data_IF_699154376752
#
_entry.id   IF_699154376752
#
_cell.length_a   1.000
_cell.length_b   1.000
_cell.length_c   1.000
_cell.angle_alpha   90.00
_cell.angle_beta   90.00
_cell.angle_gamma   90.00
#
_symmetry.space_group_name_H-M   'P 1'
#
loop_
_entity.id
_entity.type
_entity.pdbx_description
1 polymer ?
#
# COMPACT_ATOMS: atom_id res chain seq x y z
N UNK A 1 -59.11 9.36 -3.75
CA UNK A 1 -57.95 8.89 -4.34
C UNK A 1 -56.71 8.96 -2.76
N UNK A 2 -56.63 8.14 -1.78
CA UNK A 2 -55.83 8.64 -1.10
C UNK A 2 -55.12 7.23 -0.62
N UNK A 3 -55.48 6.19 -1.01
CA UNK A 3 -55.26 4.68 -0.20
C UNK A 3 -53.79 3.71 -0.63
N UNK A 4 -54.06 4.06 -2.05
CA UNK A 4 -52.68 3.30 -2.81
C UNK A 4 -51.52 3.98 -3.29
N UNK A 5 -51.18 4.91 -2.57
CA UNK A 5 -49.57 5.54 -1.93
C UNK A 5 -49.39 4.94 -1.07
N UNK A 6 -49.71 4.47 0.12
CA UNK A 6 -49.08 4.19 1.58
C UNK A 6 -49.42 2.68 1.23
N UNK A 7 -49.87 2.08 0.36
CA UNK A 7 -49.61 0.22 0.89
C UNK A 7 -48.29 0.21 -0.55
N UNK A 8 -47.95 0.75 -1.68
CA UNK A 8 -46.84 0.85 -2.27
C UNK A 8 -45.31 1.39 -1.54
N UNK A 9 -45.65 2.31 -0.60
CA UNK A 9 -44.04 2.93 0.46
C UNK A 9 -43.88 1.87 1.56
N UNK A 10 -44.70 0.74 1.92
CA UNK A 10 -44.98 -0.25 2.81
C UNK A 10 -44.38 -1.59 2.24
N UNK A 11 -44.21 -1.85 0.80
CA UNK A 11 -43.97 -2.66 0.25
C UNK A 11 -42.55 -2.61 -0.48
N UNK A 12 -41.93 -1.70 -0.47
CA UNK A 12 -40.61 -0.92 -0.35
C UNK A 12 -40.01 -1.18 0.69
N UNK A 13 -40.49 -0.67 1.86
CA UNK A 13 -39.07 -1.02 3.06
C UNK A 13 -39.46 -2.54 3.57
N UNK A 14 -40.05 -3.37 3.28
CA UNK A 14 -39.91 -4.91 4.16
C UNK A 14 -39.21 -5.73 2.02
N UNK A 15 -38.96 -5.27 2.05
CA UNK A 15 -38.00 -5.89 0.56
C UNK A 15 -36.52 -6.13 0.46
N UNK A 16 -36.32 -5.15 1.55
CA UNK A 16 -34.54 -4.95 1.94
C UNK A 16 -33.76 -5.70 3.62
N UNK A 17 -34.53 -6.57 3.45
CA UNK A 17 -33.87 -7.88 4.63
C UNK A 17 -33.58 -9.07 4.51
N UNK A 18 -33.14 -9.30 2.99
CA UNK A 18 -32.53 -10.53 2.35
C UNK A 18 -31.29 -10.23 1.73
N UNK A 19 -30.33 -9.94 1.67
CA UNK A 19 -29.26 -9.54 1.11
C UNK A 19 -28.49 -10.11 2.21
N UNK A 20 -27.87 -11.10 2.09
CA UNK A 20 -26.80 -12.13 2.31
C UNK A 20 -26.03 -11.21 3.85
N UNK A 21 -25.88 -11.85 5.27
CA UNK A 21 -25.46 -11.92 6.25
C UNK A 21 -23.95 -12.28 5.59
N UNK A 22 -22.81 -11.22 5.08
CA UNK A 22 -21.58 -11.64 4.98
C UNK A 22 -20.67 -10.91 6.35
N UNK A 23 -20.51 -12.27 6.90
CA UNK A 23 -20.47 -11.96 8.27
C UNK A 23 -18.89 -11.03 7.79
N UNK A 24 -18.43 -10.06 8.91
CA UNK A 24 -17.95 -8.74 9.48
C UNK A 24 -16.56 -10.22 8.60
N UNK A 25 -15.93 -9.92 7.70
CA UNK A 25 -14.33 -10.07 7.21
C UNK A 25 -13.62 -10.18 8.20
N UNK A 26 -12.82 -10.93 9.06
CA UNK A 26 -12.07 -11.24 9.77
C UNK A 26 -10.85 -9.87 9.53
N UNK A 27 -10.76 -9.62 11.16
CA UNK A 27 -9.70 -7.94 11.26
C UNK A 27 -8.93 -8.50 10.15
N UNK A 28 -8.12 -7.55 9.32
CA UNK A 28 -6.55 -7.21 8.45
C UNK A 28 -6.01 -8.10 9.07
N UNK A 29 -5.48 -8.88 7.63
CA UNK A 29 -4.47 -10.11 8.45
C UNK A 29 -2.92 -9.06 8.60
N UNK A 30 -2.24 -9.16 9.95
CA UNK A 30 -0.85 -8.93 10.07
C UNK A 30 -0.35 -9.08 8.15
N UNK A 31 0.29 -8.42 7.91
CA UNK A 31 0.84 -8.19 6.30
C UNK A 31 1.74 -9.28 6.86
N UNK A 32 1.56 -10.55 5.93
CA UNK A 32 2.41 -12.04 6.16
C UNK A 32 3.68 -11.61 6.45
N UNK A 33 4.25 -12.34 7.05
CA UNK A 33 5.57 -12.40 7.59
C UNK A 33 6.14 -13.44 7.03
N UNK A 34 6.84 -12.72 5.88
CA UNK A 34 7.48 -13.20 4.36
C UNK A 34 8.99 -13.34 4.82
N UNK A 35 9.44 -14.55 4.65
CA UNK A 35 10.36 -14.90 5.08
C UNK A 35 11.95 -14.61 3.95
N UNK A 36 12.42 -13.56 3.93
CA UNK A 36 13.31 -13.30 2.93
C UNK A 36 13.97 -14.60 2.20
N UNK A 37 14.45 -14.96 1.31
CA UNK A 37 15.38 -15.94 0.65
C UNK A 37 16.64 -15.23 1.44
N UNK A 38 17.99 -15.62 2.67
CA UNK A 38 19.11 -15.04 3.33
C UNK A 38 19.34 -13.87 1.90
N UNK A 39 19.36 -13.04 2.31
CA UNK A 39 20.29 -12.13 1.27
C UNK A 39 21.95 -11.82 2.19
N UNK A 40 22.63 -12.15 1.56
CA UNK A 40 23.91 -12.32 1.85
C UNK A 40 23.88 -10.32 2.02
N UNK A 41 24.85 -10.16 3.52
CA UNK A 41 24.73 -9.00 4.19
C UNK A 41 26.13 -8.13 3.03
N UNK A 42 25.62 -8.18 1.92
CA UNK A 42 27.18 -7.08 1.46
C UNK A 42 25.81 -6.10 0.91
N UNK A 43 26.37 -5.12 0.43
CA UNK A 43 26.16 -3.96 -0.24
C UNK A 43 26.05 -3.78 -1.76
N UNK A 44 24.78 -4.69 -2.39
CA UNK A 44 25.62 -5.78 -3.33
C UNK A 44 24.54 -5.50 -4.81
N UNK A 45 24.65 -4.35 -5.49
CA UNK A 45 24.10 -4.40 -6.86
C UNK A 45 24.29 -5.82 -7.51
N UNK A 46 23.15 -6.33 -7.49
CA UNK A 46 22.89 -7.40 -8.56
C UNK A 46 22.12 -6.84 -9.95
N UNK A 47 22.56 -6.30 -10.73
CA UNK A 47 22.48 -5.87 -11.81
C UNK A 47 22.68 -6.67 -12.74
N UNK A 48 21.77 -7.23 -13.53
CA UNK A 48 21.72 -7.62 -14.90
C UNK A 48 20.85 -6.88 -15.72
N UNK A 49 21.51 -6.09 -16.66
CA UNK A 49 20.68 -5.04 -17.73
C UNK A 49 21.41 -4.15 -17.71
N UNK A 50 21.10 -2.68 -18.47
CA UNK A 50 21.45 -1.35 -19.08
C UNK A 50 20.16 -0.48 -17.89
N UNK A 51 20.39 -1.04 -16.73
CA UNK A 51 19.45 -0.16 -15.79
C UNK A 51 19.80 0.62 -14.74
N UNK A 52 18.66 1.70 -14.54
CA UNK A 52 19.04 2.70 -13.72
C UNK A 52 18.78 2.55 -12.47
N UNK A 53 19.53 1.69 -11.24
CA UNK A 53 19.59 1.69 -10.01
C UNK A 53 20.01 3.15 -9.34
N UNK A 54 19.48 3.77 -8.34
CA UNK A 54 19.94 4.76 -7.28
C UNK A 54 19.86 4.42 -6.23
N UNK A 55 21.23 4.28 -5.27
CA UNK A 55 21.13 4.42 -3.80
C UNK A 55 21.82 5.24 -3.25
N UNK A 56 21.01 5.78 -2.19
CA UNK A 56 21.89 7.35 -1.70
C UNK A 56 21.34 7.15 0.05
N UNK A 57 22.05 6.79 0.45
CA UNK A 57 22.36 6.78 2.53
C UNK A 57 23.06 7.90 2.91
N UNK A 58 22.46 9.54 2.95
CA UNK A 58 23.24 10.10 4.11
C UNK A 58 22.88 9.68 5.04
N UNK A 59 24.07 9.11 5.75
CA UNK A 59 24.08 9.51 7.63
C UNK A 59 23.96 8.18 8.56
N UNK A 60 23.71 7.22 8.57
CA UNK A 60 23.80 6.15 9.32
C UNK A 60 24.43 4.36 8.58
N UNK A 61 24.81 3.79 9.65
CA UNK A 61 25.10 2.57 9.60
C UNK A 61 24.10 1.25 9.69
N UNK A 62 22.73 1.86 9.79
CA UNK A 62 21.56 1.22 10.16
C UNK A 62 20.17 1.27 8.59
N UNK A 63 20.49 1.61 7.87
CA UNK A 63 19.90 1.71 6.53
C UNK A 63 20.31 0.58 5.93
N UNK A 64 19.30 -0.53 5.20
CA UNK A 64 19.47 -1.58 4.31
C UNK A 64 18.65 -1.05 3.11
N UNK A 65 19.16 -1.69 2.02
CA UNK A 65 18.24 -1.43 1.00
C UNK A 65 18.93 -2.50 -0.15
N UNK A 66 17.79 -3.43 -0.64
CA UNK A 66 18.11 -4.29 -1.92
C UNK A 66 16.91 -3.88 -3.12
N UNK A 67 17.82 -4.09 -4.41
CA UNK A 67 17.33 -3.48 -5.66
C UNK A 67 17.78 -4.85 -6.17
N UNK A 68 16.53 -5.41 -6.37
CA UNK A 68 17.03 -7.09 -7.99
C UNK A 68 15.94 -6.64 -9.20
N UNK A 69 16.77 -6.43 -10.09
CA UNK A 69 16.29 -6.43 -11.26
C UNK A 69 16.99 -7.47 -12.43
N UNK A 70 15.55 -8.24 -12.90
CA UNK A 70 16.42 -9.39 -14.17
C UNK A 70 16.14 -8.71 -15.34
N UNK A 71 15.55 -8.06 -15.88
CA UNK A 71 14.74 -7.86 -16.73
C UNK A 71 15.33 -5.96 -17.22
N UNK A 72 15.87 -5.82 -18.62
CA UNK A 72 16.26 -4.27 -19.04
C UNK A 72 15.10 -3.19 -19.50
N UNK A 73 14.87 -2.15 -18.85
CA UNK A 73 14.51 -0.97 -18.91
C UNK A 73 13.31 -0.80 -18.04
N UNK A 74 14.14 -1.40 -16.45
CA UNK A 74 13.36 -0.84 -15.56
C UNK A 74 13.80 0.61 -14.44
N UNK A 75 13.49 1.06 -13.78
CA UNK A 75 13.93 2.14 -12.80
C UNK A 75 13.72 2.08 -11.64
N UNK A 76 14.57 2.17 -10.67
CA UNK A 76 14.31 2.12 -9.36
C UNK A 76 15.43 2.71 -8.99
N UNK A 77 14.14 3.10 -7.49
CA UNK A 77 15.22 4.63 -6.50
C UNK A 77 14.72 3.94 -5.40
N UNK A 78 15.89 4.20 -4.77
CA UNK A 78 15.97 4.15 -3.29
C UNK A 78 16.71 5.18 -2.30
N UNK A 79 16.06 6.13 -1.79
CA UNK A 79 16.21 7.23 -0.76
C UNK A 79 15.97 6.88 0.47
N UNK A 80 16.95 6.86 1.57
CA UNK A 80 16.93 6.73 2.97
C UNK A 80 17.55 7.63 3.65
N UNK A 81 16.88 8.51 4.00
CA UNK A 81 17.36 9.19 5.18
C UNK A 81 17.40 8.77 6.96
N UNK A 82 18.02 8.32 7.32
CA UNK A 82 18.73 7.46 8.92
C UNK A 82 18.47 8.71 9.58
N UNK A 83 17.51 8.49 11.02
CA UNK A 83 17.68 9.15 11.77
C UNK A 83 18.79 9.01 13.13
N UNK A 84 19.27 9.69 13.86
CA UNK A 84 20.29 9.77 14.97
C UNK A 84 19.85 8.18 16.11
N UNK A 85 18.94 7.35 15.72
CA UNK A 85 18.33 6.88 16.79
C UNK A 85 18.03 5.51 15.90
N UNK A 86 17.42 5.41 14.63
CA UNK A 86 17.14 4.15 13.38
C UNK A 86 17.08 4.38 12.06
N UNK A 87 17.20 3.21 11.79
CA UNK A 87 17.73 2.59 10.14
C UNK A 87 15.87 3.04 9.91
N UNK A 88 16.58 2.82 8.34
CA UNK A 88 15.30 2.42 6.47
C UNK A 88 15.76 0.80 6.55
N UNK A 89 14.54 0.25 6.27
CA UNK A 89 14.58 -1.09 5.13
C UNK A 89 13.96 -0.73 4.00
N UNK A 90 14.47 -0.81 3.01
CA UNK A 90 13.80 -0.84 1.76
C UNK A 90 14.25 -1.99 0.72
N UNK A 91 13.37 -2.84 0.01
CA UNK A 91 13.35 -3.47 -0.82
C UNK A 91 12.59 -3.26 -1.94
N UNK A 92 13.21 -2.90 -3.52
CA UNK A 92 12.13 -3.16 -4.57
C UNK A 92 12.65 -4.83 -5.56
N UNK A 93 12.12 -5.33 -5.61
CA UNK A 93 11.99 -6.59 -6.76
C UNK A 93 11.01 -6.49 -7.85
N UNK A 94 11.89 -6.11 -9.16
CA UNK A 94 11.20 -6.13 -10.29
C UNK A 94 11.56 -7.29 -11.47
N UNK A 95 10.93 -8.12 -11.12
CA UNK A 95 11.73 -9.69 -11.29
C UNK A 95 10.72 -10.02 -12.66
N UNK A 96 10.25 -9.26 -13.57
CA UNK A 96 8.99 -9.79 -15.05
C UNK A 96 8.30 -8.55 -15.21
N UNK A 97 8.38 -8.63 -16.63
CA UNK A 97 7.71 -7.34 -17.75
C UNK A 97 8.98 -6.22 -18.16
N UNK A 98 8.49 -4.61 -18.67
CA UNK A 98 9.39 -3.85 -18.48
C UNK A 98 8.90 -2.52 -18.29
N UNK A 99 9.60 -1.89 -18.32
CA UNK A 99 9.50 -0.50 -18.26
C UNK A 99 8.68 0.11 -16.96
N UNK A 100 9.01 -1.00 -16.08
CA UNK A 100 8.39 -0.60 -14.21
C UNK A 100 9.31 0.07 -13.86
N UNK A 101 8.52 1.17 -13.17
CA UNK A 101 9.04 2.41 -12.36
C UNK A 101 8.98 2.08 -10.99
N UNK A 102 9.66 2.10 -10.10
CA UNK A 102 9.76 2.03 -8.41
C UNK A 102 10.34 2.93 -7.57
N UNK A 103 9.90 3.78 -6.76
CA UNK A 103 10.50 4.73 -6.30
C UNK A 103 9.93 4.17 -4.68
N UNK A 104 11.02 4.67 -3.70
CA UNK A 104 11.28 4.40 -2.27
C UNK A 104 11.55 5.50 -1.85
N UNK A 105 11.20 6.43 -1.11
CA UNK A 105 12.04 7.49 -0.31
C UNK A 105 11.29 6.78 1.01
N UNK A 106 12.43 7.08 2.13
CA UNK A 106 12.10 6.90 3.91
C UNK A 106 12.98 8.11 4.41
N UNK A 107 12.32 8.72 5.18
CA UNK A 107 13.23 9.54 6.53
C UNK A 107 12.74 9.05 7.76
N UNK A 108 13.75 8.37 8.02
CA UNK A 108 13.65 8.16 9.60
C UNK A 108 14.02 9.85 10.51
N UNK A 109 12.84 10.14 10.99
CA UNK A 109 13.09 11.42 11.66
C UNK A 109 12.42 11.25 13.21
N UNK A 110 12.74 9.93 13.53
CA UNK A 110 12.52 9.27 15.21
C UNK A 110 13.61 9.81 15.88
N UNK A 111 13.41 10.37 17.12
CA UNK A 111 14.42 10.80 18.30
C UNK A 111 14.67 9.82 19.02
N UNK A 112 14.19 8.74 18.96
CA UNK A 112 14.11 7.57 19.66
C UNK A 112 14.53 5.85 19.38
N UNK A 113 15.32 5.81 20.14
CA UNK A 113 15.85 4.65 18.99
C UNK A 113 14.78 3.19 19.20
N UNK A 114 13.78 3.26 20.15
CA UNK A 114 12.74 2.33 20.13
C UNK A 114 11.76 1.80 19.61
N UNK A 115 11.75 3.33 18.43
CA UNK A 115 10.39 4.02 17.26
C UNK A 115 10.31 3.09 16.37
N UNK A 116 11.68 2.36 15.92
CA UNK A 116 11.87 1.01 14.91
C UNK A 116 12.10 1.44 13.90
N UNK A 117 12.25 1.06 12.74
CA UNK A 117 12.97 1.14 11.32
C UNK A 117 11.68 1.35 10.53
N UNK A 118 11.72 2.23 9.72
CA UNK A 118 11.01 2.16 8.45
C UNK A 118 11.03 1.25 7.57
N UNK A 119 10.58 0.12 6.94
CA UNK A 119 10.17 -0.64 5.79
C UNK A 119 9.27 -0.19 4.70
N UNK A 120 10.20 -0.70 3.89
CA UNK A 120 8.98 -0.21 2.34
C UNK A 120 9.77 -1.38 0.94
N UNK A 121 8.75 -2.18 0.67
CA UNK A 121 8.87 -2.92 0.05
C UNK A 121 7.97 -2.60 -1.39
N UNK A 122 8.90 -2.88 -2.41
CA UNK A 122 8.12 -2.62 -3.92
C UNK A 122 8.31 -4.14 -4.77
N UNK A 123 7.18 -4.52 -5.03
CA UNK A 123 7.44 -5.79 -5.91
C UNK A 123 6.47 -5.91 -7.53
N UNK A 124 7.10 -5.43 -8.11
CA UNK A 124 6.64 -5.79 -9.76
C UNK A 124 6.61 -6.63 -10.82
N UNK A 125 6.09 -7.17 -10.90
CA UNK A 125 5.95 -8.63 -12.10
C UNK A 125 5.05 -8.15 -13.61
N UNK A 126 4.40 -7.00 -13.74
CA UNK A 126 3.74 -6.84 -15.10
C UNK A 126 4.63 -5.55 -15.63
N UNK A 127 3.94 -5.27 -16.60
CA UNK A 127 4.57 -4.41 -17.49
C UNK A 127 4.10 -3.11 -17.43
N UNK A 128 4.97 -1.54 -17.95
CA UNK A 128 4.80 -0.40 -17.58
C UNK A 128 4.30 0.31 -16.18
N UNK A 129 4.24 -0.39 -15.09
CA UNK A 129 3.68 -0.46 -13.61
C UNK A 129 4.71 0.87 -12.95
N UNK A 130 3.57 1.64 -12.11
CA UNK A 130 4.35 2.43 -11.60
C UNK A 130 4.05 2.35 -9.63
N UNK A 131 5.09 2.58 -8.98
CA UNK A 131 5.04 2.18 -7.32
C UNK A 131 5.52 3.17 -6.56
N UNK A 132 5.18 3.98 -6.05
CA UNK A 132 5.67 4.78 -5.43
C UNK A 132 5.41 4.97 -4.09
N UNK A 133 6.72 5.12 -2.97
CA UNK A 133 6.23 4.74 -1.37
C UNK A 133 7.38 5.57 -0.81
N UNK A 134 6.19 6.35 0.18
CA UNK A 134 7.26 7.70 0.86
C UNK A 134 6.32 7.51 2.34
N UNK A 135 7.58 7.37 3.65
CA UNK A 135 7.64 7.21 4.69
C UNK A 135 8.40 8.21 5.45
N UNK A 136 8.03 9.08 6.51
CA UNK A 136 8.60 10.14 7.16
C UNK A 136 7.86 9.68 8.32
N UNK A 137 8.90 9.52 9.68
CA UNK A 137 8.77 9.27 11.16
C UNK A 137 9.35 7.52 10.85
N UNK A 138 8.98 6.89 12.00
CA UNK A 138 9.72 5.74 12.43
C UNK A 138 8.15 4.70 12.66
N UNK A 139 9.15 3.34 12.44
CA UNK A 139 8.27 2.01 12.31
C UNK A 139 7.09 1.94 11.63
N UNK A 140 6.71 2.77 10.24
CA UNK A 140 6.06 2.82 9.22
C UNK A 140 6.15 1.51 8.54
N UNK A 141 5.17 0.90 7.85
CA UNK A 141 5.09 -0.46 6.64
C UNK A 141 4.77 0.28 5.88
N UNK A 142 4.95 0.18 4.36
CA UNK A 142 4.54 0.01 3.15
C UNK A 142 4.84 -0.83 2.27
N UNK A 143 3.59 -1.53 1.95
CA UNK A 143 4.22 -2.78 1.06
C UNK A 143 3.09 -2.67 -0.23
N UNK A 144 3.79 -2.99 -1.29
CA UNK A 144 3.10 -2.75 -2.38
C UNK A 144 3.04 -4.16 -3.61
N UNK A 145 2.45 -4.23 -4.46
CA UNK A 145 2.84 -5.35 -5.01
C UNK A 145 1.79 -5.47 -6.51
N UNK A 146 2.60 -5.46 -7.58
CA UNK A 146 1.89 -5.20 -8.71
C UNK A 146 2.15 -6.68 -9.70
N UNK A 147 0.82 -7.76 -9.59
CA UNK A 147 1.24 -8.90 -10.45
C UNK A 147 1.37 -9.05 -12.07
N UNK A 148 2.18 -10.08 -12.09
CA UNK A 148 2.72 -10.31 -13.52
C UNK A 148 1.41 -9.98 -14.63
N UNK A 149 0.31 -10.00 -14.26
CA UNK A 149 -0.93 -9.73 -14.84
C UNK A 149 -1.31 -8.18 -15.10
N UNK A 150 -0.67 -7.60 -14.29
CA UNK A 150 -0.91 -5.79 -14.17
C UNK A 150 -0.38 -5.04 -15.00
N UNK A 151 -0.75 -3.77 -16.00
CA UNK A 151 -0.34 -3.23 -16.79
C UNK A 151 -0.71 -1.67 -16.67
N UNK A 152 0.19 -0.87 -16.86
CA UNK A 152 -0.19 0.13 -16.75
C UNK A 152 -0.65 0.75 -15.45
N UNK A 153 -0.45 0.34 -14.15
CA UNK A 153 -0.93 0.79 -13.37
C UNK A 153 -0.59 0.76 -12.11
N UNK A 154 -0.73 1.87 -11.41
CA UNK A 154 -0.02 2.76 -10.54
C UNK A 154 -0.38 2.54 -8.80
N UNK A 155 0.65 2.76 -7.73
CA UNK A 155 0.55 2.87 -6.71
C UNK A 155 0.96 3.34 -6.24
N UNK A 156 0.58 4.08 -5.07
CA UNK A 156 0.92 5.15 -4.17
C UNK A 156 0.62 5.09 -2.85
N UNK A 157 1.49 5.17 -1.69
CA UNK A 157 1.50 4.49 -0.55
C UNK A 157 2.54 6.19 0.40
N UNK A 158 2.05 6.83 1.05
CA UNK A 158 2.08 7.69 1.74
C UNK A 158 1.73 7.71 3.32
N UNK A 159 2.85 7.58 3.80
CA UNK A 159 2.63 7.59 5.80
C UNK A 159 3.56 8.52 6.26
N UNK A 160 2.89 9.52 6.78
CA UNK A 160 3.30 10.28 7.99
C UNK A 160 3.45 9.76 9.70
N UNK A 161 4.27 9.80 10.39
CA UNK A 161 4.20 9.61 11.53
C UNK A 161 4.80 8.49 12.10
N UNK A 162 4.43 7.73 13.00
CA UNK A 162 4.92 6.45 13.83
C UNK A 162 3.93 5.08 13.96
N UNK A 163 4.44 4.10 13.10
CA UNK A 163 3.77 2.56 13.50
C UNK A 163 2.66 2.86 12.31
N UNK A 164 2.09 3.59 11.27
CA UNK A 164 1.89 2.98 10.06
C UNK A 164 1.83 2.09 9.64
N UNK A 165 0.89 1.18 8.76
CA UNK A 165 0.67 -0.27 8.31
C UNK A 165 -0.12 -0.04 6.73
N UNK A 166 0.71 0.26 5.69
CA UNK A 166 -0.23 0.16 4.50
C UNK A 166 0.45 -0.84 3.28
N UNK A 167 -0.86 -1.29 2.83
CA UNK A 167 -1.02 -2.70 2.34
C UNK A 167 -1.59 -2.47 0.57
N UNK A 168 -0.94 -2.06 -0.73
CA UNK A 168 -1.85 -2.40 -2.06
C UNK A 168 -1.19 -3.66 -2.81
N UNK A 169 -2.14 -4.38 -2.87
CA UNK A 169 -2.07 -5.43 -3.69
C UNK A 169 -2.77 -5.29 -5.22
N UNK A 170 -2.41 -5.31 -6.53
CA UNK A 170 -2.97 -5.38 -7.80
C UNK A 170 -2.57 -6.79 -7.91
N UNK A 171 -3.27 -7.47 -8.36
CA UNK A 171 -3.18 -8.76 -8.91
C UNK A 171 -2.96 -8.97 -10.26
N UNK A 172 -3.92 -8.51 -10.72
CA UNK A 172 -4.05 -8.58 -12.59
C UNK A 172 -5.34 -7.60 -12.87
N UNK A 173 -5.49 -7.18 -14.57
CA UNK A 173 -5.39 -6.20 -15.12
C UNK A 173 -5.06 -5.09 -15.10
N UNK A 174 -5.88 -4.19 -15.74
CA UNK A 174 -5.22 -2.69 -16.66
C UNK A 174 -5.14 -1.63 -15.91
N UNK A 175 -4.22 -0.58 -16.07
CA UNK A 175 -4.94 0.73 -15.91
C UNK A 175 -5.50 1.28 -14.80
N UNK A 176 -5.41 0.29 -13.45
CA UNK A 176 -5.55 0.35 -11.85
C UNK A 176 -4.98 1.96 -11.30
N UNK A 177 -5.71 2.21 -10.60
CA UNK A 177 -5.11 2.90 -9.79
C UNK A 177 -5.41 3.07 -8.31
N UNK A 178 -4.23 3.30 -7.38
CA UNK A 178 -4.51 2.60 -5.84
C UNK A 178 -3.43 3.49 -5.02
N UNK A 179 -3.79 4.40 -3.97
CA UNK A 179 -3.76 5.50 -3.05
C UNK A 179 -3.47 5.30 -1.65
N UNK A 180 -2.94 5.42 -0.82
CA UNK A 180 -3.09 5.44 0.50
C UNK A 180 -2.31 6.27 1.36
N UNK A 181 -3.02 7.20 2.10
CA UNK A 181 -2.10 8.05 2.98
C UNK A 181 -2.77 8.08 4.30
N UNK A 182 -1.75 8.13 4.91
CA UNK A 182 -2.11 7.89 6.51
C UNK A 182 -1.27 9.03 6.99
N UNK A 183 -2.00 9.79 8.03
CA UNK A 183 -1.04 10.42 8.91
C UNK A 183 -1.49 10.54 10.14
N UNK A 184 -0.58 10.57 11.35
CA UNK A 184 -1.17 10.40 12.75
C UNK A 184 -0.60 11.60 13.15
N UNK A 185 -1.44 11.82 14.37
CA UNK A 185 -1.50 13.25 15.13
C UNK A 185 -0.57 13.37 16.58
N UNK A 186 -0.46 11.68 17.13
CA UNK A 186 -0.28 11.37 18.25
C UNK A 186 1.35 10.24 18.13
N UNK A 187 2.36 10.49 19.50
CA UNK A 187 2.84 9.19 19.11
C UNK A 187 2.38 8.31 20.10
N UNK A 188 3.10 7.12 19.18
CA UNK A 188 2.26 5.77 19.41
C UNK A 188 0.84 5.10 18.52
N UNK A 189 0.28 6.03 17.79
CA UNK A 189 -0.67 5.95 17.20
C UNK A 189 -0.53 5.61 16.39
N UNK A 190 -0.95 3.82 15.43
CA UNK A 190 -0.57 3.86 13.71
C UNK A 190 -1.89 3.72 13.40
N UNK A 191 -1.73 3.73 11.71
CA UNK A 191 -3.32 3.33 11.24
C UNK A 191 -2.96 2.45 10.21
N UNK A 192 -3.99 1.63 10.03
CA UNK A 192 -4.05 0.54 8.98
C UNK A 192 -4.72 0.67 7.68
N UNK A 193 -3.99 0.52 6.40
CA UNK A 193 -4.84 1.16 5.61
C UNK A 193 -4.30 -0.16 4.50
N UNK A 194 -5.38 -0.85 3.85
CA UNK A 194 -5.70 -1.98 2.66
C UNK A 194 -6.09 -1.57 1.35
N UNK A 195 -5.52 -1.87 0.13
CA UNK A 195 -6.25 -2.23 -0.82
C UNK A 195 -5.95 -2.99 -1.83
N UNK A 196 -7.15 -4.32 -1.98
CA UNK A 196 -6.72 -4.83 -3.16
C UNK A 196 -7.40 -4.83 -4.38
N UNK A 197 -7.08 -5.25 -5.39
CA UNK A 197 -7.66 -4.93 -6.56
C UNK A 197 -7.61 -6.61 -7.62
N UNK A 198 -8.13 -6.79 -7.60
CA UNK A 198 -8.05 -8.25 -7.89
C UNK A 198 -9.29 -8.61 -8.99
N UNK A 199 -8.61 -8.21 -10.80
CA UNK A 199 -9.32 -8.83 -11.97
C UNK A 199 -9.68 -7.78 -12.30
N UNK A 200 -9.16 -6.22 -12.15
CA UNK A 200 -9.81 -5.18 -12.20
C UNK A 200 -9.15 -4.61 -13.52
N UNK A 201 -10.18 -3.29 -14.46
CA UNK A 201 -9.58 -2.51 -15.47
C UNK A 201 -10.40 -1.63 -15.30
N UNK A 202 -9.36 -0.48 -15.30
CA UNK A 202 -9.67 1.24 -14.84
C UNK A 202 -10.32 1.57 -13.54
N UNK A 203 -10.01 0.74 -12.45
CA UNK A 203 -10.11 0.41 -11.71
C UNK A 203 -9.48 2.04 -10.78
N UNK A 204 -10.15 2.53 -9.75
CA UNK A 204 -9.51 3.69 -8.81
C UNK A 204 -10.01 3.37 -7.10
N UNK A 205 -9.12 2.98 -6.52
CA UNK A 205 -8.90 3.15 -4.84
C UNK A 205 -8.30 4.39 -4.34
N UNK A 206 -9.01 4.90 -2.80
CA UNK A 206 -8.16 6.24 -2.66
C UNK A 206 -8.63 5.89 -0.87
N UNK A 207 -7.41 5.53 0.34
CA UNK A 207 -7.95 5.54 1.16
C UNK A 207 -6.38 6.81 2.33
N UNK A 208 -7.65 7.85 2.54
CA UNK A 208 -6.98 8.55 3.11
C UNK A 208 -7.35 8.68 5.24
N UNK A 209 -6.64 8.47 5.76
CA UNK A 209 -6.69 7.84 7.60
C UNK A 209 -6.05 9.50 8.22
N UNK A 210 -6.69 10.66 8.86
CA UNK A 210 -6.11 10.97 9.75
C UNK A 210 -6.48 10.79 10.84
N UNK A 211 -5.61 10.87 12.17
CA UNK A 211 -5.36 10.24 13.69
C UNK A 211 -5.17 9.22 13.88
N UNK A 212 -5.40 8.53 14.94
CA UNK A 212 -5.08 7.28 15.61
C UNK A 212 -6.10 5.99 15.80
N UNK A 213 -5.28 4.84 15.00
CA UNK A 213 -5.58 3.54 15.04
C UNK A 213 -7.10 3.31 13.92
N UNK A 214 -7.22 3.76 13.13
CA UNK A 214 -7.97 3.79 12.14
C UNK A 214 -7.59 2.95 11.11
N UNK A 215 -9.26 1.82 10.60
CA UNK A 215 -8.77 0.87 9.74
C UNK A 215 -9.37 1.53 8.49
N UNK A 216 -8.61 0.94 7.57
CA UNK A 216 -9.60 1.32 6.29
C UNK A 216 -9.15 -0.03 5.37
N UNK A 217 -9.87 -0.56 4.58
CA UNK A 217 -9.91 -1.69 3.91
C UNK A 217 -10.91 -1.52 2.38
N UNK A 218 -10.12 -1.40 1.28
CA UNK A 218 -11.18 -1.89 -0.02
C UNK A 218 -10.84 -2.74 -0.71
N UNK A 219 -11.72 -3.67 -1.19
CA UNK A 219 -11.35 -4.78 -2.33
C UNK A 219 -12.44 -4.49 -3.49
N UNK A 220 -12.15 -4.32 -4.71
CA UNK A 220 -12.27 -3.84 -5.71
C UNK A 220 -12.34 -5.79 -6.70
N UNK A 221 -12.92 -5.86 -7.33
CA UNK A 221 -12.88 -6.78 -8.39
C UNK A 221 -13.73 -6.12 -9.60
N UNK A 222 -12.96 -6.19 -10.94
CA UNK A 222 -14.15 -6.25 -11.94
C UNK A 222 -14.10 -4.86 -13.10
N UNK A 223 -14.68 -4.24 -13.45
CA UNK A 223 -13.84 -2.74 -14.79
C UNK A 223 -14.69 -1.57 -13.82
N UNK A 224 -14.17 -0.44 -14.46
CA UNK A 224 -14.30 1.10 -13.58
C UNK A 224 -14.68 1.13 -12.36
N UNK A 225 -14.38 0.42 -11.41
CA UNK A 225 -14.74 0.58 -9.88
C UNK A 225 -14.16 1.89 -9.10
N UNK A 226 -14.43 3.16 -9.01
CA UNK A 226 -14.58 3.78 -7.76
C UNK A 226 -14.62 4.03 -6.36
N UNK A 227 -13.59 3.78 -5.60
CA UNK A 227 -13.95 3.64 -4.02
C UNK A 227 -12.63 4.53 -3.66
N UNK A 228 -13.59 5.44 -2.57
CA UNK A 228 -12.92 6.22 -1.49
C UNK A 228 -13.27 6.14 0.18
N UNK A 229 -12.31 6.07 0.54
CA UNK A 229 -12.48 6.33 2.02
C UNK A 229 -11.52 7.28 2.49
N UNK A 230 -12.87 8.22 3.38
CA UNK A 230 -11.89 9.43 4.33
C UNK A 230 -12.22 8.98 5.62
N UNK A 231 -10.64 9.14 6.89
CA UNK A 231 -11.60 8.65 8.09
C UNK A 231 -10.37 9.72 8.78
N UNK A 232 -10.85 10.20 9.68
CA UNK A 232 -11.03 11.14 10.82
C UNK A 232 -11.31 11.38 11.82
N UNK A 233 -9.68 11.49 12.86
CA UNK A 233 -10.12 10.93 14.12
C UNK A 233 -9.41 9.37 14.50
N UNK A 234 -10.00 9.24 15.70
CA UNK A 234 -9.59 7.52 16.68
C UNK A 234 -10.61 6.40 16.02
N UNK A 235 -9.93 5.38 16.33
CA UNK A 235 -10.81 4.13 15.69
C UNK A 235 -11.85 3.96 15.33
N UNK A 236 -11.84 5.04 14.10
CA UNK A 236 -12.80 4.53 12.88
C UNK A 236 -12.58 3.22 12.18
N UNK A 237 -13.25 2.70 11.59
CA UNK A 237 -13.19 1.24 10.76
C UNK A 237 -13.71 1.37 9.60
N UNK A 238 -13.66 1.02 8.36
CA UNK A 238 -14.31 1.63 7.09
C UNK A 238 -14.02 0.31 6.08
N UNK A 239 -14.85 0.08 5.38
CA UNK A 239 -15.12 -1.45 3.97
C UNK A 239 -15.83 -1.06 3.14
N UNK A 240 -14.63 -0.83 2.20
CA UNK A 240 -15.65 -0.91 0.51
C UNK A 240 -15.65 -2.23 0.04
N UNK A 241 -16.41 -3.14 -0.78
CA UNK A 241 -16.11 -3.73 -1.21
C UNK A 241 -17.15 -3.68 -2.31
N UNK A 242 -16.38 -3.55 -3.87
CA UNK A 242 -17.29 -3.58 -4.93
C UNK A 242 -16.65 -4.50 -5.89
N UNK A 243 -17.75 -4.82 -6.83
CA UNK A 243 -17.64 -6.00 -7.55
C UNK A 243 -18.45 -5.26 -9.02
#
# INVERSE_FOLDING_TARGET
>A
MKTLKLQLLAASMFAFAAAHAQGVPPAAPAAPAHTSPTPNPQTGLGTAGRDRASYQTPGSSTNDAVIYQSISGQYANINQTAGTAGGNSADIYQLDGSDNNANITQTNTSPVSFLGRNEARIDQFGYTNTSDQVQTGGANRAYSVQGAGVRNSSTTQTQEGIKNDAYINQQSGENNYASQSQRNMFPNDGNSAEIIQRDTNGSTALQTQQGRSNVASTMQTGASSYSEIIQGGGQNQAFVNQK
#
